data_IF_650176276896
#
_entry.id   IF_650176276896
#
_cell.length_a   1.000
_cell.length_b   1.000
_cell.length_c   1.000
_cell.angle_alpha   90.00
_cell.angle_beta   90.00
_cell.angle_gamma   90.00
#
_symmetry.space_group_name_H-M   'P 1'
#
loop_
_entity.id
_entity.type
_entity.pdbx_description
1 polymer ?
#
# COMPACT_ATOMS: atom_id res chain seq x y z
N UNK A 1 29.55 17.46 -14.73
CA UNK A 1 30.28 17.70 -13.05
C UNK A 1 29.67 16.60 -12.20
N UNK A 2 30.72 15.38 -11.56
CA UNK A 2 30.37 14.73 -10.63
C UNK A 2 29.71 15.12 -9.51
N UNK A 3 28.40 14.07 -9.37
CA UNK A 3 27.34 14.64 -8.49
C UNK A 3 27.88 13.52 -7.21
N UNK A 4 28.83 12.76 -7.24
CA UNK A 4 29.59 12.19 -5.66
C UNK A 4 30.35 12.24 -4.96
N UNK A 5 30.55 14.04 -5.89
CA UNK A 5 31.81 15.06 -4.73
C UNK A 5 30.85 15.78 -3.75
N UNK A 6 29.24 15.76 -4.03
CA UNK A 6 28.37 16.71 -3.03
C UNK A 6 28.51 15.52 -1.68
N UNK A 7 27.93 16.41 -0.75
CA UNK A 7 27.47 15.44 0.55
C UNK A 7 26.33 14.99 0.11
N UNK A 8 26.03 14.27 1.07
CA UNK A 8 24.81 12.99 0.79
C UNK A 8 23.60 13.91 1.13
N UNK A 9 23.84 14.94 2.22
CA UNK A 9 22.50 15.54 2.55
C UNK A 9 22.30 16.59 1.31
N UNK A 10 23.07 17.11 0.71
CA UNK A 10 22.57 18.38 -0.27
C UNK A 10 22.58 17.26 -1.63
N UNK A 11 22.69 16.19 -1.99
CA UNK A 11 22.30 15.46 -2.99
C UNK A 11 20.91 14.83 -2.42
N UNK A 12 20.81 14.71 -1.76
CA UNK A 12 19.27 13.79 -1.05
C UNK A 12 18.39 15.27 -1.53
N UNK A 13 18.52 16.65 -0.98
CA UNK A 13 17.69 17.95 -1.13
C UNK A 13 17.43 18.04 -2.71
N UNK A 14 18.58 18.03 -3.54
CA UNK A 14 18.37 18.23 -4.91
C UNK A 14 17.66 17.01 -5.23
N UNK A 15 17.83 15.94 -5.08
CA UNK A 15 17.08 14.48 -5.69
C UNK A 15 15.58 14.49 -5.10
N UNK A 16 15.10 15.60 -3.99
CA UNK A 16 13.66 15.21 -3.61
C UNK A 16 13.36 16.34 -4.42
N UNK A 17 13.52 17.23 -5.31
CA UNK A 17 12.93 17.87 -6.40
C UNK A 17 12.75 17.61 -7.46
N UNK A 18 13.45 16.36 -7.94
CA UNK A 18 12.84 15.22 -8.80
C UNK A 18 11.55 14.28 -9.50
N UNK A 19 11.14 14.31 -10.61
CA UNK A 19 10.31 13.37 -10.66
C UNK A 19 10.63 11.87 -10.62
N UNK A 20 9.82 11.67 -10.95
CA UNK A 20 10.13 9.58 -10.87
C UNK A 20 10.87 9.22 -12.07
N UNK A 21 10.59 10.17 -13.61
CA UNK A 21 11.39 9.59 -14.82
C UNK A 21 12.81 9.65 -14.63
N UNK A 22 12.98 11.27 -13.93
CA UNK A 22 14.67 11.62 -13.68
C UNK A 22 15.30 10.86 -12.48
N UNK A 23 14.57 10.69 -12.00
CA UNK A 23 15.26 9.70 -10.73
C UNK A 23 15.77 8.23 -11.17
N UNK A 24 14.84 7.88 -12.24
CA UNK A 24 15.42 6.67 -12.83
C UNK A 24 16.08 6.54 -13.55
N UNK A 25 15.92 7.71 -14.59
CA UNK A 25 17.31 8.32 -14.93
C UNK A 25 18.55 8.20 -14.50
N UNK A 26 18.44 8.58 -13.62
CA UNK A 26 19.95 9.22 -12.62
C UNK A 26 20.11 7.41 -11.86
N UNK A 27 19.38 6.78 -11.81
CA UNK A 27 19.27 5.32 -11.48
C UNK A 27 20.47 4.63 -12.43
N UNK A 28 20.21 4.82 -13.71
CA UNK A 28 21.04 3.99 -14.89
C UNK A 28 22.06 4.69 -15.36
N UNK A 29 22.87 6.09 -14.76
CA UNK A 29 24.13 6.67 -15.07
C UNK A 29 25.29 5.73 -14.77
N UNK A 30 25.23 5.28 -12.95
CA UNK A 30 26.31 4.16 -12.66
C UNK A 30 25.55 3.70 -11.65
N UNK A 31 26.49 2.81 -11.09
CA UNK A 31 26.21 2.53 -9.41
C UNK A 31 25.94 2.79 -8.32
N UNK A 32 27.03 3.99 -8.27
CA UNK A 32 27.21 5.07 -7.77
C UNK A 32 26.30 6.25 -7.57
N UNK A 33 25.80 6.51 -8.50
CA UNK A 33 24.51 7.11 -8.79
C UNK A 33 22.71 6.41 -8.50
N UNK A 34 23.21 5.42 -8.68
CA UNK A 34 22.22 4.11 -7.83
C UNK A 34 22.13 4.55 -6.69
N UNK A 35 23.14 3.87 -5.96
CA UNK A 35 23.45 3.91 -4.30
C UNK A 35 22.98 5.29 -3.88
N UNK A 36 23.55 6.36 -4.29
CA UNK A 36 23.16 7.60 -3.96
C UNK A 36 21.34 8.30 -4.02
N UNK A 37 20.61 7.45 -5.02
CA UNK A 37 19.40 7.64 -5.06
C UNK A 37 18.39 6.98 -4.40
N UNK A 38 19.28 5.78 -3.64
CA UNK A 38 18.75 4.99 -3.00
C UNK A 38 18.60 5.04 -1.40
N UNK A 39 17.58 5.86 -1.18
CA UNK A 39 17.78 6.63 0.17
C UNK A 39 16.38 6.34 0.29
N UNK A 40 15.96 6.03 1.70
CA UNK A 40 14.89 6.52 2.53
C UNK A 40 13.78 7.57 2.37
N UNK A 41 14.56 8.85 2.57
CA UNK A 41 13.54 10.18 2.23
C UNK A 41 13.24 10.08 0.61
N UNK A 42 13.53 10.14 0.16
CA UNK A 42 13.66 10.11 -1.84
C UNK A 42 12.77 9.18 -2.09
N UNK A 43 12.42 7.75 -1.90
CA UNK A 43 11.73 6.99 -1.89
C UNK A 43 10.38 6.94 -0.95
N UNK A 44 10.30 7.52 0.27
CA UNK A 44 8.90 8.25 1.15
C UNK A 44 8.42 8.95 0.23
N UNK A 45 8.89 10.04 0.01
CA UNK A 45 8.70 11.25 -0.78
C UNK A 45 7.40 10.79 -2.11
N UNK A 46 8.27 9.82 -2.83
CA UNK A 46 7.78 9.89 -3.86
C UNK A 46 6.50 8.49 -4.04
N UNK A 47 6.41 7.76 -2.66
CA UNK A 47 5.32 7.12 -2.25
C UNK A 47 4.15 8.29 -1.82
N UNK A 48 4.52 9.21 -1.29
CA UNK A 48 3.54 10.50 -0.50
C UNK A 48 2.94 10.63 -1.96
N UNK A 49 3.52 10.89 -3.12
CA UNK A 49 2.98 11.74 -4.40
C UNK A 49 2.34 10.93 -5.23
N UNK A 50 2.59 9.60 -5.13
CA UNK A 50 1.94 8.97 -6.21
C UNK A 50 0.78 8.22 -4.97
N UNK A 51 0.98 7.78 -4.32
CA UNK A 51 -0.59 7.64 -3.14
C UNK A 51 -1.52 8.23 -2.78
N UNK A 52 -2.41 8.50 -2.62
CA UNK A 52 -3.60 9.00 -1.71
C UNK A 52 -3.59 8.24 -0.45
N UNK A 53 -2.57 6.95 -0.17
CA UNK A 53 -2.49 6.66 1.62
C UNK A 53 -1.55 7.27 2.15
N UNK A 54 -1.89 7.82 3.39
CA UNK A 54 -1.29 8.17 4.42
C UNK A 54 -0.04 6.79 4.86
N UNK A 55 0.93 6.79 4.47
CA UNK A 55 1.73 5.59 4.59
C UNK A 55 2.41 6.31 6.04
N UNK A 56 2.39 5.55 6.93
CA UNK A 56 2.83 5.61 8.54
C UNK A 56 3.99 4.48 8.70
N UNK A 57 3.69 3.48 7.78
CA UNK A 57 4.58 2.62 7.85
C UNK A 57 5.76 1.81 6.30
N UNK A 58 6.67 1.02 6.42
CA UNK A 58 7.36 0.46 5.38
C UNK A 58 6.98 -0.76 4.99
N UNK A 59 6.55 -1.59 5.73
CA UNK A 59 6.14 -2.65 5.84
C UNK A 59 6.10 -3.69 4.72
N UNK A 60 6.35 -4.71 4.21
CA UNK A 60 6.21 -4.85 2.52
C UNK A 60 4.59 -5.39 2.74
N UNK A 61 4.40 -5.76 1.68
CA UNK A 61 2.87 -6.21 1.30
C UNK A 61 3.67 -7.79 1.51
N UNK A 62 3.24 -8.63 2.20
CA UNK A 62 3.72 -10.31 2.52
C UNK A 62 2.21 -11.00 1.84
N UNK A 63 0.98 -10.45 1.12
CA UNK A 63 -0.05 -10.95 1.09
C UNK A 63 0.46 -11.82 -0.38
N UNK A 64 0.18 -13.13 -0.48
CA UNK A 64 0.19 -13.49 -1.44
C UNK A 64 -0.34 -12.83 -2.72
N UNK A 65 0.68 -12.51 -3.89
CA UNK A 65 0.23 -12.39 -5.27
C UNK A 65 -0.82 -13.77 -5.92
N UNK A 66 -2.13 -12.97 -6.20
CA UNK A 66 -2.81 -14.16 -6.71
C UNK A 66 -3.27 -13.55 -8.13
N UNK A 67 -2.79 -12.51 -8.88
CA UNK A 67 -3.11 -12.16 -10.31
C UNK A 67 -1.59 -12.72 -11.17
N UNK A 68 -1.77 -12.03 -12.34
CA UNK A 68 -0.50 -12.27 -13.25
C UNK A 68 -0.24 -11.37 -13.76
N UNK A 69 1.15 -10.56 -14.15
CA UNK A 69 2.57 -10.83 -13.80
C UNK A 69 2.34 -11.32 -12.39
N UNK A 70 3.31 -11.79 -11.48
CA UNK A 70 3.58 -11.86 -9.65
C UNK A 70 4.41 -10.38 -9.81
N UNK A 71 4.06 -10.10 -8.63
CA UNK A 71 5.48 -9.26 -8.12
C UNK A 71 6.68 -9.71 -7.92
N UNK A 72 7.80 -9.24 -8.16
CA UNK A 72 9.08 -9.91 -8.21
C UNK A 72 10.16 -8.72 -8.12
N UNK A 73 10.74 -8.76 -7.46
CA UNK A 73 11.82 -7.83 -7.26
C UNK A 73 12.95 -8.10 -7.88
N UNK A 74 13.64 -7.00 -9.11
CA UNK A 74 14.69 -7.54 -9.86
C UNK A 74 15.68 -8.01 -9.33
N UNK A 75 16.51 -9.30 -9.93
CA UNK A 75 17.29 -10.28 -9.51
C UNK A 75 18.51 -8.84 -9.07
N UNK A 76 19.78 -8.98 -8.45
CA UNK A 76 20.84 -8.39 -8.88
C UNK A 76 21.21 -8.34 -9.52
N UNK A 77 21.16 -7.83 -10.90
CA UNK A 77 21.98 -8.18 -12.46
C UNK A 77 23.13 -8.02 -12.23
N UNK A 78 24.01 -7.86 -11.04
CA UNK A 78 25.44 -7.53 -10.74
C UNK A 78 25.48 -7.65 -9.29
N UNK A 79 26.36 -8.40 -8.95
CA UNK A 79 26.88 -8.64 -7.54
C UNK A 79 26.95 -7.43 -6.82
N UNK A 80 27.65 -6.22 -7.28
CA UNK A 80 28.13 -5.39 -6.84
C UNK A 80 27.00 -4.18 -6.72
N UNK A 81 25.99 -3.97 -7.01
CA UNK A 81 25.11 -3.10 -6.70
C UNK A 81 24.40 -3.51 -5.34
N UNK A 82 24.07 -2.40 -4.39
CA UNK A 82 23.80 -2.15 -2.74
C UNK A 82 22.24 -2.91 -2.61
N UNK A 83 21.45 -3.47 -1.86
CA UNK A 83 20.15 -3.61 -1.49
C UNK A 83 19.31 -2.18 -2.05
N UNK A 84 17.97 -2.51 -2.37
CA UNK A 84 16.97 -1.45 -2.28
C UNK A 84 16.75 -1.31 -1.33
N UNK A 85 16.31 0.06 -0.52
CA UNK A 85 16.16 0.56 -0.07
C UNK A 85 14.55 0.29 0.61
N UNK A 86 14.22 0.07 2.40
CA UNK A 86 12.88 -0.17 2.17
C UNK A 86 11.60 0.43 1.73
N UNK A 87 12.18 1.86 1.44
CA UNK A 87 10.78 2.67 0.79
C UNK A 87 10.83 2.33 -0.69
N UNK A 88 12.38 2.41 -1.15
CA UNK A 88 11.75 1.96 -2.66
C UNK A 88 11.31 0.33 -2.98
N UNK A 89 11.65 -0.63 -2.06
CA UNK A 89 10.77 -1.65 -2.16
C UNK A 89 9.13 -1.94 -2.59
N UNK A 90 8.99 -0.83 -1.19
CA UNK A 90 7.56 -0.49 -1.17
C UNK A 90 6.60 0.55 -2.31
N UNK A 91 7.76 1.20 -2.53
CA UNK A 91 6.95 2.28 -3.68
C UNK A 91 7.00 1.03 -4.76
N UNK A 92 8.23 0.55 -5.04
CA UNK A 92 7.71 -0.67 -6.30
C UNK A 92 6.32 -2.13 -6.23
N UNK A 93 6.30 -2.23 -5.30
CA UNK A 93 5.06 -2.68 -4.80
C UNK A 93 3.76 -2.13 -4.81
N UNK A 94 3.83 -0.68 -4.64
CA UNK A 94 2.50 0.22 -4.99
C UNK A 94 2.20 0.59 -6.23
N UNK A 95 3.66 0.76 -6.99
CA UNK A 95 3.64 0.61 -8.24
C UNK A 95 2.63 -0.19 -8.94
N UNK A 96 3.05 -0.90 -8.63
CA UNK A 96 2.85 -2.91 -9.35
C UNK A 96 1.02 -2.89 -9.05
N UNK A 97 0.74 -2.47 -7.80
CA UNK A 97 -0.47 -2.37 -7.50
C UNK A 97 -1.80 -2.03 -8.31
N UNK A 98 -0.70 -0.66 -7.94
CA UNK A 98 -1.45 0.18 -9.14
C UNK A 98 -2.04 0.49 -10.33
N UNK A 99 -0.76 -0.56 -11.19
CA UNK A 99 -0.60 -1.24 -12.43
C UNK A 99 -2.09 -1.71 -12.45
N UNK A 100 -1.82 -2.83 -11.64
CA UNK A 100 -3.01 -4.11 -11.77
C UNK A 100 -4.10 -3.72 -11.50
N UNK A 101 -4.92 -2.02 -10.77
CA UNK A 101 -6.31 -2.11 -10.60
C UNK A 101 -6.00 -1.45 -11.53
N UNK A 102 -5.23 -0.45 -12.02
CA UNK A 102 -5.51 0.14 -13.84
C UNK A 102 -5.90 -0.42 -15.01
N UNK A 103 -4.87 -1.70 -14.77
CA UNK A 103 -5.17 -2.60 -16.23
C UNK A 103 -6.68 -3.90 -16.23
N UNK A 104 -6.90 -3.73 -15.10
CA UNK A 104 -7.86 -4.77 -14.57
C UNK A 104 -7.81 -5.88 -13.97
N UNK A 105 -6.53 -5.96 -13.47
CA UNK A 105 -5.89 -7.48 -13.23
C UNK A 105 -5.77 -7.38 -11.60
N UNK A 106 -7.47 -7.78 -11.38
CA UNK A 106 -7.92 -8.69 -10.10
C UNK A 106 -8.80 -9.56 -10.24
N UNK A 107 -8.76 -9.93 -8.78
CA UNK A 107 -9.81 -11.34 -8.66
C UNK A 107 -10.78 -10.68 -8.04
N UNK A 108 -12.23 -10.74 -8.87
CA UNK A 108 -13.36 -9.96 -7.51
C UNK A 108 -13.44 -11.29 -6.95
N UNK A 109 -14.49 -11.32 -5.35
CA UNK A 109 -15.31 -12.32 -5.03
C UNK A 109 -16.67 -11.66 -4.51
N UNK A 110 -17.68 -12.75 -4.35
CA UNK A 110 -18.48 -12.27 -3.70
C UNK A 110 -18.91 -12.62 -2.21
N UNK A 111 -18.63 -12.01 -1.93
CA UNK A 111 -18.81 -12.35 -0.02
C UNK A 111 -20.47 -12.28 0.30
N UNK A 112 -21.34 -11.50 0.04
CA UNK A 112 -22.95 -11.79 0.17
C UNK A 112 -23.29 -10.94 -0.79
N UNK A 113 -24.84 -11.12 -0.91
CA UNK A 113 -25.60 -10.47 -1.54
C UNK A 113 -27.04 -9.33 -0.57
N UNK A 114 -26.65 -8.46 -0.52
CA UNK A 114 -27.36 -7.16 -0.06
C UNK A 114 -28.65 -7.07 -0.44
N UNK A 115 -29.75 -7.17 0.31
CA UNK A 115 -31.23 -6.62 -0.18
C UNK A 115 -31.26 -5.15 -0.16
N UNK A 116 -30.85 -4.61 0.66
CA UNK A 116 -30.52 -3.06 0.90
C UNK A 116 -29.47 -2.41 0.48
N UNK A 117 -28.96 -1.14 0.58
CA UNK A 117 -27.67 -0.87 0.54
C UNK A 117 -27.64 -0.63 2.48
N UNK A 118 -26.91 -0.94 2.42
CA UNK A 118 -26.36 -1.61 4.15
C UNK A 118 -24.75 -0.38 4.15
N UNK A 119 -24.67 0.09 5.19
CA UNK A 119 -23.67 0.54 5.54
C UNK A 119 -22.13 -0.35 5.95
N UNK A 120 -21.59 -0.51 4.82
CA UNK A 120 -20.13 -1.51 5.25
C UNK A 120 -18.95 -0.93 5.56
N UNK A 121 -18.73 -1.24 6.51
CA UNK A 121 -17.47 -0.74 7.15
C UNK A 121 -16.38 -1.53 6.94
N UNK A 122 -15.03 -1.22 6.49
CA UNK A 122 -13.73 -2.58 6.54
C UNK A 122 -12.88 -1.74 7.09
N UNK A 123 -12.38 -2.49 8.23
CA UNK A 123 -10.84 -1.95 8.76
C UNK A 123 -9.60 -3.21 8.82
N UNK A 124 -8.89 -2.78 8.23
CA UNK A 124 -7.72 -4.20 7.52
C UNK A 124 -8.18 -5.07 6.91
N UNK A 125 -8.43 -6.27 7.66
CA UNK A 125 -8.81 -7.93 7.23
C UNK A 125 -9.87 -7.63 7.40
N UNK A 126 -10.44 -7.07 8.12
CA UNK A 126 -12.41 -6.94 8.78
C UNK A 126 -13.17 -6.20 7.76
N UNK A 127 -14.31 -7.01 7.34
CA UNK A 127 -15.58 -6.42 6.99
C UNK A 127 -16.69 -6.71 7.61
N UNK A 128 -17.59 -5.63 8.34
CA UNK A 128 -18.59 -5.40 8.71
C UNK A 128 -19.91 -4.72 8.12
N UNK A 129 -20.84 -5.94 8.35
CA UNK A 129 -22.24 -6.07 7.17
C UNK A 129 -22.76 -5.77 8.49
N UNK A 130 -24.04 -4.71 8.08
CA UNK A 130 -24.84 -4.82 9.51
C UNK A 130 -26.19 -5.32 8.78
N UNK A 131 -26.78 -5.98 9.86
CA UNK A 131 -27.97 -6.92 9.31
C UNK A 131 -29.54 -6.06 10.22
N UNK A 132 -29.84 -5.09 9.78
CA UNK A 132 -30.74 -4.13 10.82
C UNK A 132 -32.20 -5.19 11.06
N UNK A 133 -32.85 -5.59 10.53
CA UNK A 133 -33.80 -7.06 10.96
C UNK A 133 -33.48 -7.59 11.85
N UNK A 134 -32.51 -8.46 11.66
CA UNK A 134 -32.01 -9.10 12.85
C UNK A 134 -31.11 -8.52 13.92
N UNK A 135 -30.51 -6.90 14.15
CA UNK A 135 -30.20 -6.57 14.30
C UNK A 135 -28.75 -7.08 14.96
N UNK A 136 -27.94 -7.32 14.30
CA UNK A 136 -26.46 -7.68 14.43
C UNK A 136 -25.82 -7.59 13.09
N UNK A 137 -24.18 -7.29 13.66
CA UNK A 137 -23.48 -7.53 13.04
C UNK A 137 -22.47 -9.02 11.56
N UNK A 138 -22.46 -9.23 11.01
CA UNK A 138 -22.07 -10.10 10.05
C UNK A 138 -20.57 -9.38 9.69
N UNK A 139 -19.62 -10.16 10.82
CA UNK A 139 -18.02 -10.10 10.31
C UNK A 139 -17.55 -11.15 9.65
N UNK A 140 -16.54 -10.62 8.16
CA UNK A 140 -16.22 -11.42 7.36
C UNK A 140 -14.58 -11.05 7.54
N UNK A 141 -13.93 -12.34 7.17
CA UNK A 141 -12.42 -11.77 7.30
C UNK A 141 -12.12 -11.99 5.38
N UNK A 142 -11.49 -10.92 5.45
CA UNK A 142 -10.75 -10.75 3.87
C UNK A 142 -9.94 -11.84 3.59
N UNK A 143 -9.29 -11.75 4.42
CA UNK A 143 -7.52 -12.68 4.48
C UNK A 143 -7.86 -13.98 3.85
N UNK A 144 -6.75 -14.13 2.93
CA UNK A 144 -7.32 -15.36 2.17
C UNK A 144 -8.44 -15.27 1.59
N UNK A 145 -9.28 -16.17 1.28
CA UNK A 145 -10.55 -16.45 1.21
C UNK A 145 -11.66 -16.12 2.06
N UNK A 146 -12.49 -15.05 1.68
CA UNK A 146 -13.42 -14.56 2.29
C UNK A 146 -14.47 -15.51 2.99
N UNK A 147 -13.98 -14.91 4.35
CA UNK A 147 -14.96 -16.53 4.90
C UNK A 147 -15.94 -15.55 6.01
N UNK A 148 -16.89 -15.56 6.90
CA UNK A 148 -17.68 -15.29 7.55
C UNK A 148 -17.11 -15.95 9.06
N UNK A 149 -16.76 -14.98 10.09
CA UNK A 149 -15.85 -15.40 11.25
C UNK A 149 -16.83 -15.22 12.43
N UNK A 150 -18.04 -14.11 12.84
CA UNK A 150 -18.61 -13.85 13.69
C UNK A 150 -20.42 -13.21 13.51
N UNK A 151 -21.23 -13.48 14.01
CA UNK A 151 -22.21 -12.07 14.20
C UNK A 151 -22.51 -11.69 15.61
N UNK A 152 -22.43 -10.41 15.80
CA UNK A 152 -22.46 -9.94 17.14
C UNK A 152 -23.86 -9.02 16.98
N UNK A 153 -24.61 -9.22 17.76
CA UNK A 153 -26.21 -8.66 17.93
C UNK A 153 -25.48 -7.26 18.29
N UNK A 154 -26.01 -6.53 18.52
CA UNK A 154 -26.62 -4.62 18.38
C UNK A 154 -28.10 -4.14 18.99
N UNK A 155 -27.54 -3.38 20.32
CA UNK A 155 -28.77 -2.89 20.67
C UNK A 155 -28.77 -1.34 19.60
N UNK A 156 -29.94 -1.05 19.13
CA UNK A 156 -30.28 0.11 18.48
C UNK A 156 -30.32 1.53 19.37
N UNK A 157 -30.11 1.13 20.75
CA UNK A 157 -30.00 2.20 21.81
C UNK A 157 -28.74 3.46 21.75
N UNK A 158 -28.11 3.06 20.73
CA UNK A 158 -26.63 3.28 19.96
C UNK A 158 -26.35 3.63 18.68
N UNK A 159 -27.39 3.34 18.15
CA UNK A 159 -26.62 3.66 16.58
C UNK A 159 -26.78 5.34 16.33
N UNK A 160 -25.44 5.88 16.85
CA UNK A 160 -24.68 6.80 17.30
C UNK A 160 -23.94 6.51 16.09
N UNK A 161 -24.01 8.27 15.08
CA UNK A 161 -22.78 7.89 13.77
C UNK A 161 -21.33 8.00 14.78
N UNK A 162 -21.28 8.09 16.12
CA UNK A 162 -19.91 7.82 16.86
C UNK A 162 -19.49 6.83 17.16
N UNK A 163 -20.14 5.68 17.02
CA UNK A 163 -19.95 4.16 17.63
C UNK A 163 -18.76 3.92 16.51
N UNK A 164 -18.47 4.49 15.05
CA UNK A 164 -17.46 3.90 13.85
C UNK A 164 -16.45 5.17 14.17
N UNK A 165 -16.45 6.52 15.15
CA UNK A 165 -15.61 6.84 14.95
C UNK A 165 -14.42 6.74 16.16
N UNK A 166 -14.42 5.44 16.46
CA UNK A 166 -13.25 5.03 17.23
C UNK A 166 -12.07 4.92 16.64
N UNK A 167 -12.03 4.31 14.94
CA UNK A 167 -10.64 4.01 14.48
C UNK A 167 -9.97 5.45 13.92
N UNK A 168 -10.05 6.59 14.58
CA UNK A 168 -9.51 7.89 13.95
C UNK A 168 -8.50 8.51 14.88
N UNK A 169 -8.54 8.32 16.16
CA UNK A 169 -8.15 8.97 17.18
C UNK A 169 -6.60 8.10 17.72
N UNK A 170 -6.06 6.99 17.51
CA UNK A 170 -4.85 6.45 17.65
C UNK A 170 -3.36 6.54 16.66
#
# INVERSE_FOLDING_TARGET
MDISLLPEEVFIEIALYLDLDDLLACCSVSAGWRDAINQNKIWFRQCLRRSALKFNKFELIDTPNRVQPGFHFPAPTCDTLSDLCPWRKRFMQEAHLSRNWRYGRYISRRIMRLQEPSLIECDENLVLVPNVEMRDFTVFSIEGEPREIDRVPYSLSHVSSDFFKLCQNT
#
